data_IF_437519291767
#
_entry.id   IF_437519291767
#
_cell.length_a   1.000
_cell.length_b   1.000
_cell.length_c   1.000
_cell.angle_alpha   90.00
_cell.angle_beta   90.00
_cell.angle_gamma   90.00
#
_symmetry.space_group_name_H-M   'P 1'
#
loop_
_entity.id
_entity.type
_entity.pdbx_description
1 polymer ?
#
# COMPACT_ATOMS: atom_id res chain seq x y z
N UNK A 1 17.42 -11.21 9.53
CA UNK A 1 15.96 -10.56 8.98
C UNK A 1 15.92 -11.40 8.09
N UNK A 2 14.73 -12.17 8.09
CA UNK A 2 14.32 -12.78 7.00
C UNK A 2 13.66 -11.66 5.84
N UNK A 3 13.80 -11.88 4.62
CA UNK A 3 13.31 -10.98 3.98
C UNK A 3 12.32 -11.31 3.11
N UNK A 4 11.12 -11.06 3.74
CA UNK A 4 9.48 -11.19 3.65
C UNK A 4 9.04 -10.29 1.98
N UNK A 5 9.29 -11.46 1.13
CA UNK A 5 9.03 -11.43 -0.48
C UNK A 5 7.34 -11.16 -0.92
N UNK A 6 6.97 -10.00 -0.89
CA UNK A 6 5.43 -9.65 -0.88
C UNK A 6 5.24 -9.95 -2.26
N UNK A 7 4.00 -10.59 -2.58
CA UNK A 7 3.68 -10.55 -3.93
C UNK A 7 2.20 -10.61 -4.05
N UNK A 8 1.87 -9.97 -5.40
CA UNK A 8 0.59 -9.53 -5.48
C UNK A 8 -0.37 -10.73 -6.13
N UNK A 9 -1.92 -10.62 -6.13
CA UNK A 9 -2.70 -11.87 -6.58
C UNK A 9 -2.30 -11.73 -8.13
N UNK A 10 -1.77 -10.74 -8.81
CA UNK A 10 -1.81 -10.62 -10.18
C UNK A 10 -0.24 -11.60 -10.86
N UNK A 11 0.69 -11.07 -9.88
CA UNK A 11 2.15 -12.03 -9.75
C UNK A 11 1.44 -13.42 -9.53
N UNK A 12 0.87 -13.92 -8.60
CA UNK A 12 0.51 -15.21 -8.07
C UNK A 12 -0.14 -16.01 -9.89
N UNK A 13 -1.00 -15.22 -10.51
CA UNK A 13 -1.50 -15.79 -11.54
C UNK A 13 -0.28 -15.47 -12.52
N UNK A 14 0.33 -15.04 -12.73
CA UNK A 14 1.59 -15.14 -13.53
C UNK A 14 2.08 -16.05 -12.92
N UNK A 15 2.98 -16.42 -12.10
CA UNK A 15 3.28 -17.62 -11.36
C UNK A 15 2.95 -18.93 -11.71
N UNK A 16 1.28 -19.25 -11.49
CA UNK A 16 0.27 -19.86 -12.05
C UNK A 16 0.72 -20.41 -13.36
N UNK A 17 0.59 -19.18 -14.47
CA UNK A 17 0.22 -19.43 -15.56
C UNK A 17 2.03 -20.10 -16.33
N UNK A 18 2.78 -19.56 -15.55
CA UNK A 18 4.33 -19.68 -15.59
C UNK A 18 4.91 -21.52 -15.31
N UNK A 19 3.91 -21.74 -14.05
CA UNK A 19 4.17 -23.53 -13.74
C UNK A 19 3.53 -24.17 -14.77
N UNK A 20 2.36 -23.46 -15.56
CA UNK A 20 1.59 -24.54 -16.32
C UNK A 20 2.23 -24.90 -17.63
N UNK A 21 3.16 -23.61 -18.05
CA UNK A 21 4.31 -23.53 -18.92
C UNK A 21 5.31 -25.13 -18.83
N UNK A 22 5.69 -24.42 -18.14
CA UNK A 22 7.12 -25.75 -17.34
C UNK A 22 6.56 -26.53 -17.42
N UNK A 23 5.32 -27.25 -16.81
CA UNK A 23 4.85 -28.52 -16.86
C UNK A 23 4.65 -28.97 -17.97
N UNK A 24 4.29 -28.72 -19.27
CA UNK A 24 4.39 -29.00 -20.33
C UNK A 24 5.27 -28.96 -21.36
N UNK A 25 6.31 -27.99 -20.86
CA UNK A 25 7.50 -28.24 -21.41
C UNK A 25 8.53 -29.34 -20.99
N UNK A 26 8.31 -29.90 -19.82
CA UNK A 26 9.66 -30.64 -18.91
C UNK A 26 8.98 -32.01 -18.51
N UNK A 27 7.22 -31.97 -18.98
CA UNK A 27 7.23 -33.28 -18.21
C UNK A 27 7.07 -33.60 -17.15
N UNK A 28 6.87 -32.39 -16.57
CA UNK A 28 6.87 -32.31 -14.69
C UNK A 28 6.35 -32.58 -14.06
N UNK A 29 5.90 -32.99 -12.57
CA UNK A 29 4.51 -32.94 -12.13
C UNK A 29 4.03 -31.58 -11.93
N UNK A 30 2.42 -31.17 -11.42
CA UNK A 30 2.19 -29.66 -11.16
C UNK A 30 3.35 -29.27 -10.15
N UNK A 31 2.85 -29.88 -8.93
CA UNK A 31 4.13 -29.27 -7.73
C UNK A 31 5.41 -28.77 -8.02
N UNK A 32 5.93 -29.72 -8.71
CA UNK A 32 7.08 -29.48 -9.44
C UNK A 32 7.56 -28.07 -9.87
N UNK A 33 6.41 -28.18 -10.63
CA UNK A 33 6.40 -26.96 -11.68
C UNK A 33 5.98 -25.56 -11.03
N UNK A 34 5.49 -25.71 -9.65
CA UNK A 34 5.14 -24.82 -9.34
C UNK A 34 6.08 -24.32 -8.17
N UNK A 35 7.01 -25.25 -7.72
CA UNK A 35 7.77 -24.79 -6.81
C UNK A 35 9.26 -23.91 -7.79
N UNK A 36 9.03 -24.48 -9.24
CA UNK A 36 10.45 -24.27 -10.08
C UNK A 36 10.06 -22.92 -10.79
N UNK A 37 8.46 -22.08 -10.56
CA UNK A 37 8.02 -21.05 -10.81
C UNK A 37 8.27 -20.05 -9.78
N UNK A 38 8.13 -20.57 -8.49
CA UNK A 38 8.44 -19.61 -7.34
C UNK A 38 9.89 -19.67 -6.91
N UNK A 39 10.71 -20.71 -7.13
CA UNK A 39 12.11 -19.86 -7.03
C UNK A 39 12.75 -19.02 -7.99
N UNK A 40 12.00 -18.89 -9.05
CA UNK A 40 12.25 -18.28 -10.47
C UNK A 40 11.73 -16.44 -9.30
N UNK A 41 11.76 -16.01 -8.76
CA UNK A 41 11.09 -14.73 -8.37
C UNK A 41 11.26 -15.26 -6.52
N UNK A 42 12.13 -15.91 -5.94
CA UNK A 42 13.04 -15.54 -4.95
C UNK A 42 12.37 -16.26 -4.03
N UNK A 43 11.63 -17.24 -4.01
CA UNK A 43 10.85 -18.13 -2.89
C UNK A 43 11.65 -19.93 -3.47
N UNK A 44 11.50 -20.44 -1.97
CA UNK A 44 12.37 -21.82 -1.91
C UNK A 44 11.27 -22.61 -2.46
N UNK A 45 9.45 -22.41 -2.26
CA UNK A 45 8.73 -23.03 -2.40
C UNK A 45 7.21 -22.36 -2.74
N UNK A 46 6.19 -23.24 -3.34
CA UNK A 46 5.21 -22.52 -3.89
C UNK A 46 4.30 -22.11 -2.13
N UNK A 47 4.49 -23.11 -1.43
CA UNK A 47 3.98 -22.68 -0.11
C UNK A 47 4.08 -21.66 0.64
N UNK A 48 5.58 -20.85 -0.02
CA UNK A 48 5.94 -19.54 1.11
C UNK A 48 5.13 -18.71 -0.35
N UNK A 49 4.68 -19.16 -1.20
CA UNK A 49 4.32 -18.03 -2.28
C UNK A 49 3.15 -17.85 -1.84
N UNK A 50 2.31 -18.89 -1.64
CA UNK A 50 0.72 -18.90 -1.05
C UNK A 50 0.47 -18.02 0.25
N UNK A 51 1.73 -18.42 1.12
CA UNK A 51 1.31 -17.51 2.45
C UNK A 51 1.41 -16.34 2.41
N UNK A 52 2.70 -15.96 1.51
CA UNK A 52 2.86 -14.28 1.17
C UNK A 52 1.83 -13.76 0.87
N UNK A 53 0.95 -14.45 -0.42
CA UNK A 53 -0.01 -13.83 -1.26
C UNK A 53 -1.26 -13.85 -0.50
N UNK A 54 -1.58 -14.69 0.69
CA UNK A 54 -2.10 -14.57 1.95
C UNK A 54 -2.19 -13.86 2.96
N UNK A 55 -0.65 -13.35 3.10
CA UNK A 55 -0.92 -11.86 3.91
C UNK A 55 -0.56 -10.91 3.76
N UNK A 56 -0.92 -10.98 2.18
CA UNK A 56 -0.87 -9.47 1.25
C UNK A 56 -2.08 -9.05 1.16
N UNK A 57 -2.67 -10.12 0.84
CA UNK A 57 -4.07 -10.38 0.38
C UNK A 57 -5.06 -8.88 0.97
N UNK A 58 -5.17 -8.95 1.85
CA UNK A 58 -5.89 -7.89 3.14
C UNK A 58 -5.74 -6.31 2.70
N UNK A 59 -4.01 -6.39 2.63
CA UNK A 59 -3.48 -5.34 1.50
C UNK A 59 -3.90 -4.76 0.15
N UNK A 60 -3.43 -5.21 -0.46
CA UNK A 60 -3.69 -5.06 -2.10
C UNK A 60 -5.68 -5.17 -2.39
N UNK A 61 -6.21 -6.20 -1.60
CA UNK A 61 -7.68 -5.46 -1.35
C UNK A 61 -7.94 -4.14 -1.04
N UNK A 62 -7.90 -3.55 0.50
CA UNK A 62 -7.49 -2.47 0.73
C UNK A 62 -6.94 -1.18 0.03
N UNK A 63 -5.71 -1.38 -0.78
CA UNK A 63 -5.95 -0.57 -1.62
C UNK A 63 -6.28 -0.48 -3.10
N UNK A 64 -6.74 -1.44 -3.63
CA UNK A 64 -7.89 -1.17 -5.08
C UNK A 64 -8.97 -0.92 -4.90
N UNK A 65 -9.97 -1.86 -3.92
CA UNK A 65 -11.64 -1.69 -3.56
C UNK A 65 -11.54 -0.83 -2.51
N UNK A 66 -10.97 -0.50 -1.61
CA UNK A 66 -11.15 -0.17 0.14
C UNK A 66 -10.42 1.20 0.35
N UNK A 67 -9.87 1.06 1.63
CA UNK A 67 -9.25 2.26 2.30
C UNK A 67 -8.12 2.07 3.01
N UNK A 68 -6.99 3.03 2.20
CA UNK A 68 -5.98 2.70 3.17
C UNK A 68 -5.50 4.57 3.91
N UNK A 69 -5.09 4.72 4.59
CA UNK A 69 -4.64 6.11 5.35
C UNK A 69 -3.46 6.19 5.32
N UNK A 70 -2.87 7.12 5.33
CA UNK A 70 -1.17 7.49 6.00
C UNK A 70 -1.31 8.72 6.63
N UNK A 71 -0.83 8.13 7.26
CA UNK A 71 -0.40 9.81 8.75
C UNK A 71 1.28 9.83 8.58
N UNK A 72 1.19 11.21 9.16
CA UNK A 72 2.61 11.48 9.56
C UNK A 72 3.18 10.52 10.55
N UNK A 73 4.14 9.84 11.32
CA UNK A 73 4.21 8.67 12.30
C UNK A 73 4.36 9.56 13.51
N UNK A 74 4.40 11.06 13.64
CA UNK A 74 3.99 12.20 14.75
C UNK A 74 2.86 11.89 14.97
N UNK A 75 1.82 12.06 14.20
CA UNK A 75 0.53 12.32 14.37
C UNK A 75 -0.63 10.98 14.44
N UNK A 76 0.10 9.93 13.97
CA UNK A 76 0.13 8.52 13.89
C UNK A 76 0.51 8.07 15.76
N UNK A 77 1.11 8.53 16.63
CA UNK A 77 1.09 8.12 17.71
C UNK A 77 0.03 8.60 18.41
N UNK A 78 -1.00 9.76 17.85
CA UNK A 78 -2.13 10.18 18.76
C UNK A 78 -3.92 9.06 18.12
N UNK A 79 -2.98 8.32 17.18
CA UNK A 79 -3.92 7.35 16.92
C UNK A 79 -4.33 6.38 17.45
N UNK A 80 -5.49 6.47 18.15
CA UNK A 80 -6.57 5.28 18.83
C UNK A 80 -8.01 5.40 18.48
N UNK A 81 -7.74 3.91 18.08
CA UNK A 81 -9.37 3.38 17.41
C UNK A 81 -9.41 2.37 18.44
N UNK A 82 -10.64 2.20 19.07
CA UNK A 82 -11.26 1.72 20.37
C UNK A 82 -12.31 0.27 19.39
N UNK A 83 -12.35 0.88 18.34
CA UNK A 83 -13.42 0.19 17.22
C UNK A 83 -12.73 -1.11 16.20
N UNK A 84 -11.48 -0.99 16.37
CA UNK A 84 -10.78 -1.78 15.54
C UNK A 84 -11.01 -1.55 14.05
N UNK A 85 -11.65 -0.29 13.50
CA UNK A 85 -12.12 -0.54 12.22
C UNK A 85 -10.69 -0.09 11.18
N UNK A 86 -9.61 0.51 11.94
CA UNK A 86 -8.38 0.99 11.65
C UNK A 86 -7.95 -0.22 11.51
N UNK A 87 -6.52 -1.14 10.82
CA UNK A 87 -5.36 -1.85 11.45
C UNK A 87 -4.33 -1.10 10.89
N UNK A 88 -3.46 -1.05 11.28
CA UNK A 88 -1.93 -1.07 10.82
C UNK A 88 -1.12 -2.10 10.07
N UNK A 89 -1.08 -1.08 8.80
CA UNK A 89 -0.12 -2.41 7.61
C UNK A 89 0.95 -1.74 7.11
N UNK A 90 2.10 -2.38 7.51
CA UNK A 90 2.99 -2.30 7.21
C UNK A 90 3.31 -2.38 5.53
N UNK A 91 2.37 -3.24 5.12
CA UNK A 91 2.84 -3.62 3.75
C UNK A 91 1.61 -2.80 2.62
N UNK A 92 1.32 -1.86 3.55
CA UNK A 92 0.60 -0.88 2.61
C UNK A 92 1.43 0.23 1.67
N UNK A 93 2.72 0.18 2.62
CA UNK A 93 3.77 0.88 1.49
C UNK A 93 4.11 0.22 1.03
N UNK A 94 4.29 -0.81 0.32
CA UNK A 94 4.87 -1.51 -0.98
C UNK A 94 4.20 -1.27 -1.94
N UNK A 95 2.13 -0.86 -2.10
CA UNK A 95 1.74 -0.47 -3.10
C UNK A 95 1.63 1.13 -3.18
N UNK A 96 1.76 2.01 -2.13
CA UNK A 96 1.79 3.16 -2.24
C UNK A 96 2.91 4.27 -2.11
N UNK A 97 3.70 3.97 -1.91
CA UNK A 97 5.37 3.96 -2.03
C UNK A 97 5.47 5.29 -3.55
N UNK A 98 4.88 4.46 -4.54
CA UNK A 98 5.15 5.31 -5.76
C UNK A 98 4.13 6.14 -5.78
N UNK A 99 3.12 6.60 -5.63
CA UNK A 99 2.22 7.75 -5.38
C UNK A 99 2.59 8.94 -4.47
N UNK A 100 3.05 8.29 -3.58
CA UNK A 100 3.58 9.64 -3.01
C UNK A 100 4.80 9.99 -3.41
N UNK A 101 5.99 9.48 -3.86
CA UNK A 101 7.06 9.83 -4.62
C UNK A 101 6.71 10.60 -5.44
N UNK A 102 5.90 10.70 -6.61
CA UNK A 102 5.25 11.27 -7.55
C UNK A 102 4.92 12.59 -6.96
N UNK A 103 4.23 12.72 -5.66
CA UNK A 103 3.50 13.68 -5.27
C UNK A 103 4.14 14.65 -4.93
N UNK A 104 5.39 14.00 -3.83
CA UNK A 104 6.43 14.86 -3.63
C UNK A 104 7.59 15.80 -4.38
N UNK A 105 7.25 14.72 -5.36
CA UNK A 105 8.22 15.84 -6.84
C UNK A 105 7.58 16.40 -7.63
N UNK A 106 6.56 16.24 -7.58
CA UNK A 106 5.23 17.16 -7.59
C UNK A 106 5.37 18.76 -7.79
N UNK A 107 5.45 18.40 -6.22
CA UNK A 107 5.41 19.85 -5.16
C UNK A 107 6.74 20.33 -4.99
N UNK A 108 7.82 19.36 -5.90
CA UNK A 108 9.16 20.14 -5.18
C UNK A 108 9.76 20.84 -7.09
N UNK A 109 8.28 20.87 -7.54
CA UNK A 109 8.57 21.67 -9.11
C UNK A 109 9.26 20.69 -10.10
N UNK A 110 9.54 19.36 -9.95
CA UNK A 110 10.07 18.30 -10.39
C UNK A 110 9.03 17.57 -12.04
N UNK A 111 8.80 19.03 -12.46
CA UNK A 111 7.50 18.19 -13.53
C UNK A 111 8.04 16.92 -14.48
N UNK A 112 9.29 16.59 -14.52
CA UNK A 112 9.42 15.81 -15.73
C UNK A 112 10.33 14.07 -15.17
N UNK A 113 9.20 13.88 -14.22
CA UNK A 113 9.17 12.20 -13.85
C UNK A 113 9.06 11.74 -14.73
N UNK A 114 9.70 10.56 -15.30
CA UNK A 114 9.15 9.41 -16.67
C UNK A 114 9.49 8.22 -15.40
N UNK A 115 8.64 7.99 -14.96
CA UNK A 115 8.84 6.46 -14.14
C UNK A 115 9.30 4.99 -15.77
N UNK A 116 9.95 5.31 -16.80
CA UNK A 116 10.50 4.74 -17.80
C UNK A 116 11.80 5.10 -17.46
N UNK A 117 12.08 6.44 -17.03
CA UNK A 117 13.50 6.39 -16.44
C UNK A 117 14.77 5.39 -15.47
N UNK A 118 15.80 4.87 -16.16
CA UNK A 118 16.93 3.62 -15.71
C UNK A 118 16.83 4.16 -14.61
N UNK A 119 16.77 5.51 -13.84
CA UNK A 119 16.93 5.70 -12.50
C UNK A 119 15.96 5.70 -11.73
N UNK A 120 15.15 5.97 -12.03
CA UNK A 120 13.48 5.97 -11.49
C UNK A 120 13.46 5.18 -10.35
N UNK A 121 13.75 3.76 -10.44
CA UNK A 121 13.60 3.02 -9.26
C UNK A 121 14.70 2.75 -8.50
N UNK A 122 16.25 3.14 -8.48
CA UNK A 122 16.80 3.25 -7.71
C UNK A 122 16.48 4.83 -6.95
N UNK A 123 16.30 5.39 -7.59
CA UNK A 123 15.99 6.48 -6.79
C UNK A 123 14.54 6.94 -5.69
N UNK A 124 13.58 6.02 -6.39
CA UNK A 124 12.76 5.50 -5.73
C UNK A 124 12.58 4.86 -4.71
N UNK A 125 13.58 3.58 -4.72
CA UNK A 125 14.34 2.68 -3.38
C UNK A 125 14.73 3.76 -2.51
N UNK A 126 15.62 5.02 -3.06
CA UNK A 126 16.62 5.59 -1.61
C UNK A 126 15.12 6.06 -1.08
N UNK A 127 14.41 7.21 -1.82
CA UNK A 127 13.69 7.56 -1.54
C UNK A 127 12.50 7.02 -0.46
N UNK A 128 12.10 5.74 -0.84
CA UNK A 128 11.49 4.67 -0.12
C UNK A 128 12.15 4.40 1.37
N UNK A 129 13.41 4.14 1.06
CA UNK A 129 13.68 4.08 2.91
C UNK A 129 14.10 5.36 3.41
N UNK A 130 13.89 6.54 3.14
CA UNK A 130 14.32 7.41 3.80
C UNK A 130 12.92 8.42 4.10
N UNK A 131 11.93 8.29 3.05
CA UNK A 131 11.07 9.52 3.02
C UNK A 131 10.06 8.81 3.79
N UNK A 132 9.81 7.34 4.06
CA UNK A 132 8.78 6.55 4.07
C UNK A 132 8.57 5.94 5.51
N UNK A 133 9.75 6.54 6.39
CA UNK A 133 10.01 5.88 7.90
C UNK A 133 9.06 7.21 8.24
N UNK A 134 8.67 8.31 7.62
CA UNK A 134 7.84 9.19 8.47
C UNK A 134 6.16 9.09 7.99
N UNK A 135 5.74 7.73 7.65
CA UNK A 135 4.25 7.54 7.36
C UNK A 135 4.03 6.48 8.07
N UNK A 136 2.71 6.41 8.85
CA UNK A 136 2.32 4.67 9.57
C UNK A 136 1.07 4.79 8.40
N UNK A 137 0.96 3.86 7.89
CA UNK A 137 -0.51 3.59 7.33
C UNK A 137 -1.54 2.91 8.07
N UNK A 138 -2.60 2.59 7.60
CA UNK A 138 -3.69 1.94 8.15
C UNK A 138 -4.74 1.79 7.11
N UNK A 139 -4.99 0.45 7.07
CA UNK A 139 -6.21 0.02 5.92
C UNK A 139 -7.63 0.11 7.14
N UNK A 140 -8.19 0.41 6.17
CA UNK A 140 -9.99 0.14 6.94
C UNK A 140 -10.38 -1.18 6.92
N UNK A 141 -11.32 -1.79 7.56
CA UNK A 141 -11.43 -3.47 7.96
C UNK A 141 -13.03 -3.41 7.43
N UNK A 142 -13.75 -2.19 8.01
CA UNK A 142 -14.99 -2.66 7.88
C UNK A 142 -16.06 -2.72 6.83
N UNK A 143 -16.37 -3.71 6.20
CA UNK A 143 -17.05 -3.92 5.43
C UNK A 143 -18.25 -3.06 4.51
N UNK A 144 -18.43 -2.02 5.08
CA UNK A 144 -19.25 -0.73 4.51
C UNK A 144 -18.70 -0.13 4.77
N UNK A 145 -17.79 0.65 3.36
CA UNK A 145 -17.24 1.43 2.70
C UNK A 145 -17.71 3.07 3.33
N UNK A 146 -16.68 3.76 3.63
CA UNK A 146 -17.13 5.30 3.19
C UNK A 146 -17.52 5.52 2.21
N UNK A 147 -18.77 6.51 2.08
CA UNK A 147 -19.37 6.88 0.78
C UNK A 147 -18.23 7.92 -0.08
N UNK A 148 -17.95 8.56 0.82
CA UNK A 148 -16.64 9.62 0.38
C UNK A 148 -15.38 9.69 0.99
N UNK A 149 -14.46 10.36 0.25
CA UNK A 149 -12.93 10.63 1.17
C UNK A 149 -13.45 11.75 1.99
N UNK A 150 -14.66 12.63 1.94
CA UNK A 150 -14.87 13.90 3.01
C UNK A 150 -15.21 12.52 4.50
N UNK A 151 -15.77 11.72 3.92
CA UNK A 151 -16.29 10.54 5.32
C UNK A 151 -15.28 9.93 5.89
N UNK A 152 -13.96 9.12 4.92
CA UNK A 152 -13.06 8.97 5.64
C UNK A 152 -12.02 9.40 6.11
N UNK A 153 -11.92 10.86 6.38
CA UNK A 153 -11.46 11.53 6.90
C UNK A 153 -12.24 12.20 8.27
N UNK A 154 -13.59 12.38 8.32
CA UNK A 154 -13.92 12.47 9.41
C UNK A 154 -14.24 10.80 10.13
N UNK A 155 -14.17 10.02 9.82
CA UNK A 155 -14.12 8.68 10.43
C UNK A 155 -12.30 8.38 10.83
N UNK A 156 -11.67 9.10 9.87
CA UNK A 156 -9.77 9.43 11.07
C UNK A 156 -9.93 9.90 12.24
N UNK A 157 -10.25 11.39 12.01
CA UNK A 157 -10.50 12.50 12.79
C UNK A 157 -11.22 11.66 13.55
N UNK A 158 -11.96 10.91 13.88
CA UNK A 158 -12.36 10.34 14.95
C UNK A 158 -11.79 9.82 16.39
N UNK A 159 -10.83 9.18 15.45
CA UNK A 159 -9.77 8.07 16.39
C UNK A 159 -8.24 9.20 16.07
N UNK A 160 -8.26 10.18 15.80
CA UNK A 160 -6.96 10.99 15.60
C UNK A 160 -7.21 12.41 15.17
N UNK A 161 -6.57 13.03 16.42
CA UNK A 161 -6.91 14.52 15.99
C UNK A 161 -6.32 15.25 14.49
N UNK A 162 -5.28 14.75 14.43
CA UNK A 162 -4.65 14.83 12.81
C UNK A 162 -5.42 14.26 11.75
N UNK A 163 -5.40 14.74 10.63
CA UNK A 163 -6.04 14.67 9.39
C UNK A 163 -5.08 13.73 8.67
N UNK A 164 -5.68 12.50 8.51
CA UNK A 164 -4.58 11.83 7.57
C UNK A 164 -3.69 12.33 6.16
N UNK A 165 -2.78 12.22 5.89
CA UNK A 165 -1.65 12.87 4.76
C UNK A 165 -2.35 12.67 3.69
N UNK A 166 -2.35 11.29 3.36
CA UNK A 166 -2.73 10.78 1.94
C UNK A 166 -4.23 9.75 2.29
N UNK A 167 -5.02 10.02 1.33
CA UNK A 167 -5.74 8.86 1.57
C UNK A 167 -6.10 7.85 0.14
N UNK A 168 -6.09 6.75 0.03
CA UNK A 168 -6.02 5.74 -1.22
C UNK A 168 -7.68 5.21 -0.66
N UNK A 169 -8.43 5.69 -1.82
CA UNK A 169 -10.20 5.53 -2.04
C UNK A 169 -10.18 4.74 -3.27
N UNK A 170 -10.57 3.61 -2.90
CA UNK A 170 -10.90 2.48 -4.27
C UNK A 170 -9.74 2.67 -5.28
N UNK A 171 -8.77 2.58 -5.12
CA UNK A 171 -7.22 2.38 -5.85
C UNK A 171 -7.13 3.71 -6.75
N UNK A 172 -7.34 4.79 -6.32
CA UNK A 172 -7.25 6.13 -6.36
C UNK A 172 -6.41 7.11 -5.11
N UNK A 173 -4.99 7.48 -5.16
CA UNK A 173 -4.67 8.71 -4.39
C UNK A 173 -5.03 9.73 -4.27
N UNK A 174 -5.80 10.51 -2.85
CA UNK A 174 -6.33 11.28 -2.82
C UNK A 174 -5.78 12.24 -1.64
N UNK A 175 -5.62 13.41 -1.82
CA UNK A 175 -5.24 14.28 -0.99
C UNK A 175 -6.21 14.45 0.39
N UNK A 176 -5.62 14.91 1.25
CA UNK A 176 -6.70 14.99 2.44
C UNK A 176 -7.29 16.40 1.99
N UNK A 177 -8.94 16.45 1.98
CA UNK A 177 -9.22 18.06 1.86
C UNK A 177 -8.98 18.87 2.90
N UNK A 178 -9.02 19.86 2.13
CA UNK A 178 -8.58 21.18 3.16
C UNK A 178 -9.53 21.12 4.03
N UNK A 179 -8.96 20.97 5.64
CA UNK A 179 -9.91 21.44 6.58
C UNK A 179 -10.40 22.45 6.92
N UNK A 180 -10.71 23.66 5.73
CA UNK A 180 -11.84 24.82 5.29
C UNK A 180 -13.23 23.97 5.68
N UNK A 181 -13.82 22.74 5.14
CA UNK A 181 -14.62 22.06 4.82
C UNK A 181 -15.18 21.18 5.25
N UNK A 182 -14.37 20.72 6.51
CA UNK A 182 -15.06 19.50 7.44
C UNK A 182 -15.67 20.22 8.49
N UNK A 183 -16.70 20.20 7.98
CA UNK A 183 -18.76 20.84 8.55
C UNK A 183 -18.27 20.27 10.21
N UNK A 184 -17.40 21.04 10.90
CA UNK A 184 -17.70 20.93 12.50
C UNK A 184 -16.93 22.24 13.30
N UNK A 185 -16.38 22.82 12.20
CA UNK A 185 -15.79 24.50 13.11
C UNK A 185 -14.34 24.13 13.26
N UNK A 186 -13.93 23.13 13.08
CA UNK A 186 -12.43 22.60 13.38
C UNK A 186 -11.34 23.17 12.37
N UNK A 187 -11.04 24.08 12.61
CA UNK A 187 -10.24 24.39 11.79
C UNK A 187 -8.73 23.71 12.01
N UNK A 188 -8.29 23.05 11.32
CA UNK A 188 -7.06 22.27 11.25
C UNK A 188 -5.75 22.51 10.81
N UNK A 189 -4.64 23.67 10.95
CA UNK A 189 -4.38 24.22 11.19
C UNK A 189 -2.71 23.31 11.04
N UNK A 190 -2.20 22.90 10.14
CA UNK A 190 -0.78 22.05 9.73
C UNK A 190 0.06 23.26 9.86
N UNK A 191 1.40 23.11 11.31
CA UNK A 191 1.88 24.27 11.20
C UNK A 191 3.34 23.41 10.29
N UNK A 192 3.46 24.52 9.81
CA UNK A 192 5.40 24.09 8.70
C UNK A 192 5.97 23.83 9.60
#
# INVERSE_FOLDING_TARGET
MRRTILITAVEVEKLKQRARKLKRANGITHNEALDEAAKAVGFDHWHHVAESAKTFAPTEHAHHFGVIIALDIKDAQDFHDPSGQFVEDDHAFSLCASDIYVRVREADGDDDIDPNDPTYKEDLNEWMFDGLMNYVFFRYTNPELPASVEEVVKLATEHCYWPPEYIWYKGVMHDCPDGSELADGRIIHRFE
#
